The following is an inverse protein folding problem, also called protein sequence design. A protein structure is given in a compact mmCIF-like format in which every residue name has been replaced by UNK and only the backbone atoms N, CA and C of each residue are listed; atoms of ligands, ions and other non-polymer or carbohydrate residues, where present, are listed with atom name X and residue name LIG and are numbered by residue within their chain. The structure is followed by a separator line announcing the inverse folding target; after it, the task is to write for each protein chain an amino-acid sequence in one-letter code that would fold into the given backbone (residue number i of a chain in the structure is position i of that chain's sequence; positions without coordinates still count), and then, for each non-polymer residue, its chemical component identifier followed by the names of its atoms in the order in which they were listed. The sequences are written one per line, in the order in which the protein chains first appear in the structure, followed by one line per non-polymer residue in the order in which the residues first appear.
data_IF_966640413737
#
_entry.id   IF_966640413737
#
_cell.length_a   1.000
_cell.length_b   1.000
_cell.length_c   1.000
_cell.angle_alpha   90.00
_cell.angle_beta   90.00
_cell.angle_gamma   90.00
#
_symmetry.space_group_name_H-M   'P 1'
#
loop_
_entity.id
_entity.type
_entity.pdbx_description
1 polymer ?
#
# COMPACT_ATOMS: atom_id res chain seq x y z
N UNK A 1 24.28 -0.25 -16.77
CA UNK A 1 23.45 0.54 -17.04
C UNK A 1 21.98 -0.25 -17.58
N UNK A 2 21.24 0.00 -17.52
CA UNK A 2 20.37 -1.27 -17.02
C UNK A 2 20.10 -1.00 -18.23
N UNK A 3 19.51 -2.23 -19.29
CA UNK A 3 19.08 -2.28 -20.76
C UNK A 3 17.92 -2.91 -20.73
N UNK A 4 16.99 -1.85 -20.49
CA UNK A 4 15.50 -1.74 -20.24
C UNK A 4 15.05 -2.04 -21.51
N UNK A 5 14.88 -3.02 -22.03
CA UNK A 5 14.31 -3.50 -23.76
C UNK A 5 12.70 -3.31 -23.69
N UNK A 6 12.13 -3.26 -22.52
CA UNK A 6 10.05 -3.46 -23.10
C UNK A 6 10.18 -2.72 -21.45
N UNK A 7 8.63 -1.71 -22.11
CA UNK A 7 7.61 -1.19 -20.85
C UNK A 7 7.48 -1.84 -19.71
N UNK A 8 7.14 -3.75 -20.31
CA UNK A 8 6.40 -4.35 -18.87
C UNK A 8 8.00 -5.10 -17.82
N UNK A 9 9.08 -4.48 -18.53
CA UNK A 9 10.00 -5.08 -17.58
C UNK A 9 10.35 -3.52 -16.73
N UNK A 10 10.42 -2.21 -17.09
CA UNK A 10 10.24 -1.42 -16.43
C UNK A 10 9.35 -1.14 -15.18
N UNK A 11 7.60 -2.03 -16.02
CA UNK A 11 6.75 -2.01 -14.43
C UNK A 11 7.17 -2.90 -13.59
N UNK A 12 7.94 -4.11 -14.01
CA UNK A 12 8.22 -5.07 -12.88
C UNK A 12 8.48 -4.44 -12.01
N UNK A 13 10.31 -4.11 -12.41
CA UNK A 13 11.12 -3.22 -11.34
C UNK A 13 10.31 -2.32 -10.55
N UNK A 14 9.57 -1.40 -11.05
CA UNK A 14 8.81 -0.36 -10.68
C UNK A 14 8.23 -0.95 -9.61
N UNK A 15 6.75 -1.95 -9.77
CA UNK A 15 6.70 -3.05 -9.13
C UNK A 15 7.38 -3.24 -7.40
N UNK A 16 8.27 -3.89 -8.13
CA UNK A 16 9.48 -4.39 -6.92
C UNK A 16 9.98 -3.32 -6.15
N UNK A 17 10.47 -2.38 -6.57
CA UNK A 17 10.81 -1.14 -5.65
C UNK A 17 9.94 -1.33 -4.93
N UNK A 18 8.55 -0.76 -5.10
CA UNK A 18 8.01 -0.21 -4.41
C UNK A 18 7.14 -1.43 -3.25
N UNK A 19 7.50 -2.31 -3.36
CA UNK A 19 7.23 -3.14 -2.25
C UNK A 19 9.19 -3.70 -1.54
N UNK A 20 9.86 -3.08 -1.94
CA UNK A 20 11.05 -3.25 -1.08
C UNK A 20 10.89 -2.15 -0.04
N UNK A 21 10.49 -1.05 -0.88
CA UNK A 21 10.15 0.29 0.30
C UNK A 21 9.58 0.33 0.91
N UNK A 22 8.51 -0.56 1.12
CA UNK A 22 7.30 -0.78 1.79
C UNK A 22 7.62 -1.87 2.62
N UNK A 23 8.33 -2.65 2.71
CA UNK A 23 8.87 -3.91 3.24
C UNK A 23 10.15 -3.29 4.14
N UNK A 24 11.05 -1.95 3.33
CA UNK A 24 12.13 -1.46 4.55
C UNK A 24 11.31 -0.64 5.62
N UNK A 25 10.74 0.42 5.48
CA UNK A 25 9.90 1.05 6.94
C UNK A 25 9.04 0.34 7.12
N UNK A 26 8.66 -0.65 7.06
CA UNK A 26 7.96 -1.50 8.25
C UNK A 26 8.69 -2.01 8.97
N UNK A 27 9.80 -2.37 8.71
CA UNK A 27 10.74 -3.03 9.59
C UNK A 27 11.42 -1.78 10.51
N UNK A 28 12.01 -0.54 9.42
CA UNK A 28 12.41 0.22 10.24
C UNK A 28 11.40 0.52 11.36
N UNK A 29 10.35 0.83 11.15
CA UNK A 29 8.92 1.52 11.77
C UNK A 29 8.88 0.30 13.16
N UNK A 30 9.13 -0.77 12.61
CA UNK A 30 9.07 -1.79 14.34
C UNK A 30 10.35 -1.61 14.94
N UNK A 31 11.69 -1.68 14.46
CA UNK A 31 12.60 -1.59 14.93
C UNK A 31 12.83 -0.30 15.96
N UNK A 32 11.75 0.93 15.34
CA UNK A 32 12.30 2.19 16.24
C UNK A 32 11.12 2.48 17.07
N UNK A 33 9.89 1.49 16.94
CA UNK A 33 9.43 1.26 18.86
C UNK A 33 9.78 -0.06 19.46
N UNK A 34 10.57 -0.18 19.51
CA UNK A 34 11.56 -1.26 20.34
C UNK A 34 10.91 -3.07 20.17
N UNK A 35 10.73 -3.01 18.81
CA UNK A 35 10.00 -4.24 18.27
C UNK A 35 11.13 -5.46 18.03
N UNK A 36 11.28 -6.52 18.63
CA UNK A 36 12.51 -7.79 18.24
C UNK A 36 12.09 -7.91 16.83
N UNK A 37 13.24 -8.16 16.23
CA UNK A 37 13.17 -8.31 14.83
C UNK A 37 12.67 -9.86 14.13
N UNK A 38 12.69 -10.85 15.65
CA UNK A 38 12.41 -12.10 15.38
C UNK A 38 10.85 -12.20 15.49
N UNK A 39 10.22 -11.60 16.30
CA UNK A 39 8.01 -11.21 16.31
C UNK A 39 7.99 -10.69 15.24
N UNK A 40 8.98 -9.65 13.98
CA UNK A 40 8.20 -9.49 12.58
C UNK A 40 8.49 -10.62 11.29
N UNK A 41 7.39 -10.92 10.48
CA UNK A 41 7.48 -11.27 9.57
C UNK A 41 6.74 -11.04 8.08
N UNK A 42 7.36 -10.37 7.58
CA UNK A 42 6.33 -9.89 6.54
C UNK A 42 6.58 -10.89 4.99
N UNK A 43 5.46 -11.40 4.69
CA UNK A 43 5.33 -12.52 3.53
C UNK A 43 4.32 -12.20 2.73
N UNK A 44 4.49 -12.99 1.47
CA UNK A 44 3.28 -12.94 0.27
C UNK A 44 2.59 -14.31 0.30
N UNK A 45 1.55 -14.09 0.71
CA UNK A 45 1.25 -15.77 1.03
C UNK A 45 -0.37 -15.87 0.43
N UNK A 46 -0.54 -16.34 -0.10
CA UNK A 46 -2.26 -16.91 -0.56
C UNK A 46 -3.12 -17.10 0.41
N UNK A 47 -4.37 -15.99 0.80
CA UNK A 47 -4.94 -16.47 1.99
C UNK A 47 -6.47 -16.84 1.09
N UNK A 48 -7.06 -17.97 1.32
CA UNK A 48 -7.94 -18.49 0.43
C UNK A 48 -9.53 -17.98 1.09
N UNK A 49 -9.84 -17.65 0.52
CA UNK A 49 -11.60 -17.25 1.27
C UNK A 49 -12.62 -18.18 0.41
N UNK A 50 -13.34 -18.92 1.16
CA UNK A 50 -14.32 -19.30 0.57
C UNK A 50 -15.68 -18.95 0.72
N UNK A 51 -17.23 -19.28 -0.09
CA UNK A 51 -18.29 -18.17 -0.32
C UNK A 51 -18.64 -19.58 0.43
N UNK A 52 -18.72 -20.83 1.11
CA UNK A 52 -19.30 -22.05 1.75
C UNK A 52 -19.57 -22.71 0.77
N UNK A 53 -19.61 -22.20 -0.59
CA UNK A 53 -20.95 -23.46 -1.53
C UNK A 53 -19.69 -23.95 -2.47
N UNK A 54 -18.34 -23.99 -2.05
CA UNK A 54 -17.09 -24.51 -2.97
C UNK A 54 -17.01 -24.06 -3.75
N UNK A 55 -16.73 -22.88 -3.74
CA UNK A 55 -16.04 -21.36 -4.66
C UNK A 55 -14.98 -20.90 -3.79
N UNK A 56 -13.52 -20.91 -4.17
CA UNK A 56 -12.38 -20.08 -3.45
C UNK A 56 -11.71 -18.93 -4.07
N UNK A 57 -12.02 -18.10 -3.38
CA UNK A 57 -11.08 -16.61 -3.43
C UNK A 57 -9.65 -16.66 -2.96
N UNK A 58 -8.39 -16.88 -4.24
CA UNK A 58 -6.91 -16.79 -3.29
C UNK A 58 -6.88 -15.25 -3.34
N UNK A 59 -6.95 -14.39 -2.12
CA UNK A 59 -6.39 -13.08 -2.16
C UNK A 59 -5.04 -13.34 -1.93
N UNK A 60 -4.34 -12.14 -2.79
CA UNK A 60 -3.06 -12.40 -2.46
C UNK A 60 -2.74 -10.86 -2.06
N UNK A 61 -2.07 -10.43 -1.23
CA UNK A 61 -1.79 -9.09 -0.82
C UNK A 61 -0.31 -9.10 -0.82
N UNK A 62 0.27 -7.41 -1.52
CA UNK A 62 2.10 -7.65 -2.28
C UNK A 62 2.59 -7.57 -0.81
N UNK A 63 2.25 -7.30 0.34
CA UNK A 63 2.97 -7.36 1.84
C UNK A 63 1.90 -7.93 3.10
N UNK A 64 1.91 -8.98 3.87
CA UNK A 64 1.51 -9.48 4.69
C UNK A 64 2.10 -8.89 5.69
N UNK A 65 1.78 -8.24 6.83
CA UNK A 65 2.91 -8.20 8.19
C UNK A 65 2.15 -8.71 8.89
N UNK A 66 3.19 -9.78 9.62
CA UNK A 66 2.80 -10.53 11.12
C UNK A 66 3.62 -10.18 12.28
N UNK A 67 3.13 -10.24 13.58
CA UNK A 67 3.51 -9.91 14.65
C UNK A 67 3.31 -11.52 15.46
N UNK A 68 4.47 -12.43 15.47
CA UNK A 68 4.19 -13.65 15.94
C UNK A 68 3.05 -14.67 15.14
N UNK A 69 2.14 -15.24 15.36
CA UNK A 69 1.29 -15.99 14.31
C UNK A 69 -0.20 -14.83 13.78
N UNK A 70 0.38 -13.44 13.99
CA UNK A 70 -1.10 -12.80 13.80
C UNK A 70 -0.87 -12.08 12.79
N UNK A 71 -1.80 -11.93 11.64
CA UNK A 71 -1.97 -11.10 10.55
C UNK A 71 -2.20 -9.70 10.85
N UNK A 72 -1.29 -8.48 11.00
CA UNK A 72 -2.06 -7.28 11.95
C UNK A 72 -2.28 -6.24 10.65
N UNK A 73 -1.09 -6.39 9.55
CA UNK A 73 -1.18 -5.33 8.32
C UNK A 73 -1.41 -5.98 7.21
N UNK A 74 -2.44 -5.78 6.21
CA UNK A 74 -2.27 -5.71 5.14
C UNK A 74 -1.40 -4.93 3.99
N UNK A 75 -0.69 -5.01 3.57
CA UNK A 75 -0.17 -3.47 2.45
C UNK A 75 -0.16 -4.35 1.06
N UNK A 76 -1.02 -2.91 0.12
CA UNK A 76 -0.84 -3.38 -1.14
C UNK A 76 -0.09 -2.45 -1.59
N UNK A 77 0.85 -2.64 -2.65
CA UNK A 77 1.68 -1.83 -3.49
C UNK A 77 1.06 -1.55 -4.60
N UNK A 78 1.42 -0.05 -5.17
CA UNK A 78 1.60 0.13 -6.05
C UNK A 78 2.70 1.58 -6.70
N UNK A 79 3.35 1.19 -7.75
CA UNK A 79 3.73 2.34 -8.68
C UNK A 79 2.97 3.57 -9.01
N UNK A 80 1.58 3.35 -9.09
CA UNK A 80 0.58 4.13 -8.80
C UNK A 80 -0.77 3.59 -8.55
N UNK A 81 -1.95 4.10 -7.89
CA UNK A 81 -2.89 3.96 -8.21
C UNK A 81 -4.24 5.06 -8.92
N UNK A 82 -4.89 4.21 -9.57
CA UNK A 82 -5.83 4.97 -9.90
C UNK A 82 -7.38 4.60 -9.41
N UNK A 83 -8.58 4.91 -9.59
CA UNK A 83 -9.65 5.00 -8.96
C UNK A 83 -10.07 3.53 -9.17
N UNK A 84 -10.71 3.06 -10.12
CA UNK A 84 -10.28 1.63 -11.04
C UNK A 84 -9.41 0.67 -10.43
N UNK A 85 -8.44 0.57 -10.03
CA UNK A 85 -7.66 0.06 -8.93
C UNK A 85 -7.68 -0.18 -7.66
N UNK A 86 -8.28 0.95 -6.62
CA UNK A 86 -8.50 1.28 -5.78
C UNK A 86 -10.19 0.92 -5.33
N UNK A 87 -10.94 0.72 -6.68
CA UNK A 87 -11.75 -0.37 -6.13
C UNK A 87 -11.72 -1.92 -5.67
N UNK A 88 -10.94 -2.59 -6.29
CA UNK A 88 -10.41 -4.12 -6.38
C UNK A 88 -9.80 -3.90 -5.22
N UNK A 89 -9.44 -2.82 -4.52
CA UNK A 89 -8.16 -3.01 -3.42
C UNK A 89 -8.87 -3.32 -2.41
N UNK A 90 -10.53 -1.94 -2.24
CA UNK A 90 -11.46 -2.19 -0.98
C UNK A 90 -12.25 -3.30 -1.24
N UNK A 91 -12.37 -3.74 -2.39
CA UNK A 91 -13.00 -5.45 -2.46
C UNK A 91 -12.53 -6.49 -1.52
N UNK A 92 -11.20 -6.61 -1.94
CA UNK A 92 -9.84 -7.57 -1.34
C UNK A 92 -10.06 -6.80 0.45
N UNK A 93 -9.63 -6.28 0.42
CA UNK A 93 -9.66 -5.37 1.98
C UNK A 93 -11.29 -5.71 2.40
N UNK A 94 -11.90 -5.63 1.90
CA UNK A 94 -13.36 -5.90 2.76
C UNK A 94 -13.58 -7.69 2.98
N UNK A 95 -12.88 -8.30 1.94
CA UNK A 95 -13.12 -9.66 2.01
C UNK A 95 -12.04 -10.31 3.46
N UNK A 96 -11.05 -9.61 3.48
CA UNK A 96 -10.08 -9.84 4.44
C UNK A 96 -10.31 -9.48 6.01
N UNK A 97 -11.04 -8.42 5.67
CA UNK A 97 -11.58 -7.62 7.08
C UNK A 97 -12.57 -8.73 7.87
N UNK A 98 -13.81 -9.03 6.78
CA UNK A 98 -14.75 -10.43 7.47
C UNK A 98 -13.78 -11.22 8.02
N UNK A 99 -12.67 -11.84 7.47
CA UNK A 99 -11.76 -12.94 7.86
C UNK A 99 -10.41 -12.83 8.94
N UNK A 100 -10.02 -11.57 9.14
CA UNK A 100 -9.56 -10.87 10.08
C UNK A 100 -10.17 -9.41 10.79
N UNK A 101 -10.75 -8.97 11.35
CA UNK A 101 -11.51 -8.00 12.08
C UNK A 101 -10.75 -7.04 12.69
N UNK A 102 -9.80 -7.56 13.03
CA UNK A 102 -8.53 -6.30 13.45
C UNK A 102 -7.85 -6.03 12.20
N UNK A 103 -7.52 -6.76 11.64
CA UNK A 103 -6.30 -6.30 10.45
C UNK A 103 -6.51 -4.97 10.12
N UNK A 104 -5.44 -4.51 9.86
CA UNK A 104 -5.32 -2.60 9.09
C UNK A 104 -4.86 -2.56 7.87
N UNK A 105 -5.36 -1.95 6.74
CA UNK A 105 -5.02 -1.92 5.74
C UNK A 105 -4.32 -0.40 5.13
N UNK A 106 -3.23 -0.91 4.54
CA UNK A 106 -2.60 0.33 3.77
C UNK A 106 -2.22 0.01 2.31
N UNK A 107 -2.99 1.31 1.44
CA UNK A 107 -2.50 1.30 -0.15
C UNK A 107 -1.08 2.17 0.01
N UNK A 108 -0.18 1.49 -0.49
CA UNK A 108 1.56 2.04 -0.31
C UNK A 108 1.42 2.62 -1.53
N UNK A 109 1.58 4.06 -2.32
CA UNK A 109 2.12 3.91 -3.57
C UNK A 109 3.01 4.94 -3.57
N UNK A 110 3.83 4.83 -4.91
CA UNK A 110 4.31 6.16 -5.30
C UNK A 110 4.05 7.26 -5.98
N UNK A 111 3.62 7.06 -6.87
CA UNK A 111 2.19 8.20 -7.28
C UNK A 111 0.80 8.28 -7.33
N UNK A 112 0.15 9.25 -6.89
CA UNK A 112 -1.20 8.92 -7.39
C UNK A 112 -1.69 9.48 -8.45
N UNK A 113 -3.28 8.45 -8.31
CA UNK A 113 -4.15 9.01 -9.82
C UNK A 113 -5.20 8.75 -9.44
N UNK A 114 -5.48 8.94 -7.78
CA UNK A 114 -7.43 9.12 -7.54
C UNK A 114 -7.75 9.73 -7.33
N UNK A 115 -6.83 11.15 -7.62
CA UNK A 115 -7.58 13.00 -7.65
C UNK A 115 -7.04 13.41 -6.19
N UNK A 116 -7.89 14.61 -5.92
CA UNK A 116 -8.16 15.45 -4.76
C UNK A 116 -6.41 15.74 -4.26
N UNK A 117 -6.27 15.45 -3.02
CA UNK A 117 -4.96 16.26 -2.08
C UNK A 117 -3.99 14.94 -1.97
N UNK A 118 -4.04 13.87 -2.33
CA UNK A 118 -3.65 12.13 -1.80
C UNK A 118 -1.89 13.16 -2.45
N UNK A 119 -1.93 13.47 -3.04
CA UNK A 119 -0.17 13.89 -4.16
C UNK A 119 -0.20 15.53 -3.39
N UNK A 120 -0.56 15.88 -2.72
CA UNK A 120 -0.17 17.77 -2.54
C UNK A 120 -0.11 16.94 -0.82
N UNK A 121 -1.57 16.68 0.07
CA UNK A 121 -1.09 16.55 1.07
C UNK A 121 -0.29 15.36 2.06
N UNK A 122 0.19 15.47 2.67
CA UNK A 122 1.32 14.51 3.34
C UNK A 122 0.53 13.58 4.80
N UNK A 123 -0.43 14.21 5.47
CA UNK A 123 -0.97 14.14 6.58
C UNK A 123 -2.71 14.42 6.40
N UNK A 124 -2.86 13.40 5.59
CA UNK A 124 -4.54 12.98 6.21
C UNK A 124 -5.42 14.05 4.94
N UNK A 125 -4.87 13.29 3.85
CA UNK A 125 -5.52 13.80 2.15
C UNK A 125 -7.36 13.92 2.65
N UNK A 126 -8.25 14.81 2.56
CA UNK A 126 -9.78 14.89 2.30
C UNK A 126 -9.72 13.81 1.29
N UNK A 127 -8.68 13.35 0.47
CA UNK A 127 -9.06 12.37 -1.16
C UNK A 127 -10.13 13.53 -1.46
N UNK A 128 -10.49 12.43 -2.75
CA UNK A 128 -11.20 12.78 -4.44
C UNK A 128 -13.02 12.47 -3.40
N UNK A 129 -13.60 13.46 -4.79
CA UNK A 129 -15.63 12.72 -4.36
C UNK A 129 -15.23 11.31 -5.02
N UNK A 130 -14.66 11.03 -5.81
CA UNK A 130 -15.02 10.08 -6.35
C UNK A 130 -14.11 8.45 -5.53
N UNK A 131 -13.19 8.89 -4.46
CA UNK A 131 -12.61 7.89 -3.54
C UNK A 131 -14.13 7.91 -2.36
N UNK A 132 -13.69 9.25 -2.06
CA UNK A 132 -15.43 9.46 -0.75
C UNK A 132 -16.62 8.36 -1.15
N UNK A 133 -16.97 8.52 -2.30
CA UNK A 133 -18.25 7.38 -2.56
C UNK A 133 -17.53 6.13 -2.87
N UNK A 134 -16.65 6.33 -3.09
CA UNK A 134 -16.64 4.44 -2.81
C UNK A 134 -16.25 4.34 -1.22
N UNK A 135 -15.47 4.52 -0.23
CA UNK A 135 -15.28 4.25 0.88
C UNK A 135 -16.87 4.09 1.48
N UNK A 136 -18.00 5.37 1.18
CA UNK A 136 -19.19 5.45 1.55
C UNK A 136 -19.93 3.83 1.95
N UNK A 137 -19.55 3.39 0.90
CA UNK A 137 -19.95 1.69 0.24
C UNK A 137 -19.48 0.88 1.60
N UNK A 138 -18.28 1.30 2.12
CA UNK A 138 -17.33 0.24 2.84
C UNK A 138 -17.48 1.04 4.27
N UNK A 139 -18.10 1.57 5.16
CA UNK A 139 -17.96 1.96 5.74
C UNK A 139 -17.54 1.91 7.29
N UNK A 140 -17.21 0.54 7.28
CA UNK A 140 -16.09 -0.19 8.71
C UNK A 140 -14.96 -0.40 7.81
N UNK A 141 -14.53 0.35 6.75
CA UNK A 141 -13.46 -0.60 6.48
C UNK A 141 -12.41 1.16 6.10
N UNK A 142 -11.28 0.80 7.09
CA UNK A 142 -10.55 1.71 7.04
C UNK A 142 -8.85 1.56 6.18
N UNK A 143 -8.80 2.26 5.58
CA UNK A 143 -7.60 2.01 4.21
C UNK A 143 -6.83 3.18 4.12
N UNK A 144 -5.47 3.38 5.11
CA UNK A 144 -4.74 4.15 5.20
C UNK A 144 -3.94 4.36 3.54
N UNK A 145 -3.68 5.80 2.79
CA UNK A 145 -3.07 5.37 1.64
C UNK A 145 -2.14 6.58 1.58
N UNK A 146 -0.70 6.23 1.52
CA UNK A 146 0.56 6.33 1.31
C UNK A 146 1.04 6.66 0.40
N UNK A 147 1.18 8.19 -0.37
CA UNK A 147 1.88 8.60 -1.61
C UNK A 147 2.94 9.22 -1.07
N UNK A 148 4.13 8.68 -1.86
CA UNK A 148 5.23 9.34 -2.03
C UNK A 148 6.22 10.22 -2.38
N UNK A 149 5.85 10.09 -3.64
CA UNK A 149 6.06 11.29 -4.90
C UNK A 149 4.94 12.23 -4.88
N UNK A 150 5.13 13.92 -5.12
CA UNK A 150 4.15 14.64 -4.88
C UNK A 150 3.89 14.82 -6.60
N UNK A 151 2.66 15.44 -6.53
CA UNK A 151 2.17 16.02 -7.74
C UNK A 151 1.03 14.41 -8.43
N UNK A 152 0.39 14.80 -9.12
CA UNK A 152 -0.37 13.46 -9.83
C UNK A 152 0.48 12.52 -10.79
N UNK A 153 0.60 11.48 -11.20
CA UNK A 153 1.11 10.44 -12.37
C UNK A 153 0.32 11.46 -13.79
N UNK A 154 1.45 12.13 -14.63
CA UNK A 154 1.20 12.03 -15.50
C UNK A 154 1.50 11.24 -16.72
N UNK A 155 0.42 10.72 -17.20
CA UNK A 155 0.16 9.54 -18.34
C UNK A 155 0.57 9.92 -19.43
N UNK A 156 0.81 11.12 -19.84
CA UNK A 156 1.69 11.30 -20.98
C UNK A 156 3.50 11.58 -20.91
N UNK A 157 3.30 11.55 -19.50
CA UNK A 157 5.08 11.67 -19.81
C UNK A 157 5.58 10.26 -19.26
N UNK A 158 6.55 10.15 -20.11
CA UNK A 158 7.35 8.67 -20.01
C UNK A 158 8.25 8.15 -18.78
N UNK A 159 8.07 7.60 -18.24
CA UNK A 159 8.61 7.12 -16.96
C UNK A 159 9.62 6.70 -16.66
N UNK A 160 10.86 6.63 -17.75
CA UNK A 160 12.08 6.69 -17.92
C UNK A 160 12.75 7.64 -18.58
N UNK A 161 12.41 9.09 -18.94
CA UNK A 161 12.66 10.68 -19.11
C UNK A 161 13.14 11.54 -17.62
N UNK A 162 14.51 11.39 -17.39
CA UNK A 162 14.53 11.93 -16.06
C UNK A 162 13.75 13.69 -16.40
N UNK A 163 13.43 14.20 -17.19
CA UNK A 163 12.61 15.67 -16.86
C UNK A 163 11.44 15.42 -16.74
N UNK A 164 10.63 13.90 -16.32
CA UNK A 164 9.71 13.61 -15.89
C UNK A 164 9.30 12.87 -14.43
N UNK A 165 10.91 13.07 -14.08
CA UNK A 165 10.97 12.58 -12.36
C UNK A 165 10.66 13.41 -11.29
N UNK A 166 10.29 12.98 -10.36
CA UNK A 166 9.44 13.39 -9.36
C UNK A 166 10.75 13.46 -7.87
N UNK A 167 10.78 14.46 -7.01
CA UNK A 167 11.07 14.61 -5.72
C UNK A 167 10.30 13.51 -4.53
N UNK A 168 11.29 13.26 -3.91
CA UNK A 168 11.10 12.27 -3.21
C UNK A 168 11.48 13.18 -1.57
N UNK A 169 10.70 13.67 -1.31
CA UNK A 169 10.90 14.62 0.11
C UNK A 169 10.59 13.78 1.04
N UNK A 170 11.52 13.95 2.13
CA UNK A 170 11.91 13.56 3.26
C UNK A 170 10.59 13.11 4.26
N UNK A 171 10.18 14.36 4.43
CA UNK A 171 8.09 14.47 4.91
C UNK A 171 7.85 13.34 4.66
N UNK A 172 7.65 13.12 3.28
CA UNK A 172 6.35 11.75 3.26
C UNK A 172 7.13 10.39 3.40
N UNK A 173 8.24 10.13 3.51
CA UNK A 173 9.02 8.78 4.09
C UNK A 173 9.00 8.66 5.54
N UNK A 174 8.79 9.55 6.31
CA UNK A 174 8.52 10.43 7.46
C UNK A 174 7.41 9.96 8.23
N UNK A 175 6.37 10.74 6.92
CA UNK A 175 4.74 10.26 7.46
C UNK A 175 4.40 8.45 7.19
N UNK A 176 5.20 7.95 6.52
CA UNK A 176 5.07 6.77 6.11
C UNK A 176 5.24 5.58 7.19
N UNK A 177 6.53 6.31 8.19
CA UNK A 177 7.02 5.29 8.95
C UNK A 177 6.52 5.71 9.71
N UNK A 178 5.76 7.11 10.29
CA UNK A 178 5.05 7.54 11.23
C UNK A 178 4.27 6.22 11.67
N UNK A 179 3.41 6.37 9.94
CA UNK A 179 1.81 5.45 10.17
C UNK A 179 2.54 3.76 10.26
N UNK A 180 3.42 3.53 10.23
CA UNK A 180 3.79 2.35 10.62
C UNK A 180 4.00 2.26 11.93
N UNK A 181 4.57 2.37 12.76
CA UNK A 181 5.07 2.92 13.95
C UNK A 181 3.85 2.75 14.51
N UNK A 182 2.74 3.52 14.69
CA UNK A 182 1.30 3.59 15.37
C UNK A 182 0.37 2.62 14.53
N UNK A 183 0.76 1.63 13.76
CA UNK A 183 -0.07 0.93 12.97
C UNK A 183 0.72 -0.53 13.73
N UNK A 184 1.64 -0.74 14.31
CA UNK A 184 2.43 -2.19 14.80
C UNK A 184 2.19 -1.48 16.66
N UNK A 185 2.15 -0.32 17.14
CA UNK A 185 2.52 0.12 18.57
C UNK A 185 1.49 -0.80 19.37
N UNK A 186 0.42 -0.91 18.90
CA UNK A 186 -0.42 -1.96 19.59
C UNK A 186 -0.01 -3.54 19.92
N UNK A 187 0.63 -3.54 19.32
CA UNK A 187 1.33 -5.30 18.97
C UNK A 187 2.63 -5.15 19.99
N UNK A 188 3.46 -4.54 20.36
CA UNK A 188 4.85 -4.28 20.97
C UNK A 188 4.95 -5.15 22.50
#
# INVERSE_FOLDING_TARGET
MWRIRAGGTLRSLKGTLVEMMAEEMVLLAWKNIGGKPSCIKINKTKCPISDGKGNVYKLSQDKQVYIGEKFVLSIECKAYAEVAMYKRILVDAFLLQKHFPKLKFCLFQLESMLGGDYSTDVEHPKGSPSVKVLEHHFPNLNIEIITLLDRERNIKGEIHKKQFYKPLRIERLEHAIKYFERALAEHL
#
